data_IF_342179337673
#
_entry.id   IF_342179337673
#
_cell.length_a   1.000
_cell.length_b   1.000
_cell.length_c   1.000
_cell.angle_alpha   90.00
_cell.angle_beta   90.00
_cell.angle_gamma   90.00
#
_symmetry.space_group_name_H-M   'P 1'
#
loop_
_entity.id
_entity.type
_entity.pdbx_description
1 polymer ?
#
# COMPACT_ATOMS: atom_id res chain seq x y z
N UNK A 1 15.90 25.39 54.79
CA UNK A 1 14.72 26.36 54.35
C UNK A 1 14.47 25.87 53.32
N UNK A 2 12.98 25.51 52.77
CA UNK A 2 11.55 26.55 53.01
C UNK A 2 11.71 27.91 51.95
N UNK A 3 11.00 27.70 50.90
CA UNK A 3 9.65 27.21 51.30
C UNK A 3 9.32 27.02 49.77
N UNK A 4 8.17 26.78 48.60
CA UNK A 4 6.93 25.59 49.30
C UNK A 4 5.71 27.06 48.37
N UNK A 5 5.79 27.27 47.66
CA UNK A 5 3.90 27.92 46.97
C UNK A 5 3.31 26.79 46.49
N UNK A 6 2.09 26.89 47.10
CA UNK A 6 0.80 25.92 46.89
C UNK A 6 -0.40 26.87 46.78
N UNK A 7 -1.72 26.24 45.57
CA UNK A 7 -2.84 27.09 46.37
C UNK A 7 -3.04 27.72 45.01
N UNK A 8 -3.84 27.83 43.92
CA UNK A 8 -5.68 27.51 44.40
C UNK A 8 -6.22 26.44 43.56
N UNK A 9 -7.77 26.24 43.99
CA UNK A 9 -8.32 25.29 43.51
C UNK A 9 -9.91 25.92 43.40
N UNK A 10 -10.81 25.19 42.62
CA UNK A 10 -12.41 25.22 42.98
C UNK A 10 -13.30 26.62 42.29
N UNK A 11 -14.45 26.27 41.52
CA UNK A 11 -15.10 25.24 42.28
C UNK A 11 -15.90 24.65 41.05
N UNK A 12 -16.83 23.29 41.04
CA UNK A 12 -17.64 22.58 40.47
C UNK A 12 -18.99 23.35 40.04
N UNK A 13 -19.26 23.18 38.81
CA UNK A 13 -21.06 22.91 38.71
C UNK A 13 -21.83 21.60 37.55
N UNK A 14 -22.86 21.25 38.43
CA UNK A 14 -23.49 20.09 38.03
C UNK A 14 -25.01 20.02 38.26
N UNK A 15 -25.87 19.57 37.25
CA UNK A 15 -27.12 19.07 37.37
C UNK A 15 -27.75 20.01 36.02
N UNK A 16 -29.16 20.07 35.21
CA UNK A 16 -29.78 18.78 35.13
C UNK A 16 -30.94 18.49 34.21
N UNK A 17 -31.70 17.13 34.20
CA UNK A 17 -32.93 17.60 32.86
C UNK A 17 -32.79 18.13 31.90
N UNK A 18 -33.29 17.17 30.54
CA UNK A 18 -34.27 16.19 30.09
C UNK A 18 -35.36 16.48 29.63
N UNK A 19 -35.94 15.79 28.49
CA UNK A 19 -37.43 15.63 27.79
C UNK A 19 -36.98 14.73 26.85
N UNK A 20 -38.64 13.88 26.82
CA UNK A 20 -38.82 12.64 26.05
C UNK A 20 -39.75 13.27 24.74
N UNK A 21 -39.75 13.11 24.13
CA UNK A 21 -41.39 12.52 22.77
C UNK A 21 -41.00 11.91 21.58
N UNK A 22 -40.91 10.87 21.36
CA UNK A 22 -41.91 9.85 20.06
C UNK A 22 -42.35 10.11 19.00
N UNK A 23 -42.02 9.10 17.90
CA UNK A 23 -43.18 8.97 17.17
C UNK A 23 -43.49 9.43 15.76
N UNK A 24 -43.11 8.89 14.72
CA UNK A 24 -44.35 8.41 13.48
C UNK A 24 -44.05 7.74 12.88
N UNK A 25 -44.60 6.62 12.60
CA UNK A 25 -44.70 5.69 10.79
C UNK A 25 -45.02 6.27 9.90
N UNK A 26 -44.52 5.68 8.72
CA UNK A 26 -45.31 5.51 7.73
C UNK A 26 -45.21 5.57 6.02
N UNK A 27 -45.33 4.16 5.53
CA UNK A 27 -45.92 3.36 4.28
C UNK A 27 -45.29 3.65 2.82
N UNK A 28 -45.66 2.55 2.38
CA UNK A 28 -45.36 2.18 0.81
C UNK A 28 -46.24 2.46 -0.17
N UNK A 29 -46.01 2.73 -1.31
CA UNK A 29 -45.99 2.27 -2.66
C UNK A 29 -45.23 2.18 -3.84
N UNK A 30 -45.06 1.29 -4.11
CA UNK A 30 -45.43 0.30 -5.35
C UNK A 30 -45.83 1.02 -6.46
N UNK A 31 -44.91 -0.07 -7.60
CA UNK A 31 -45.19 -0.35 -9.42
C UNK A 31 -45.37 0.52 -10.23
N UNK A 32 -44.66 0.14 -11.50
CA UNK A 32 -45.26 -0.29 -12.78
C UNK A 32 -44.57 0.44 -14.13
N UNK A 33 -43.67 -0.50 -14.84
CA UNK A 33 -44.03 -1.01 -16.08
C UNK A 33 -44.29 0.04 -16.97
N UNK A 34 -43.87 0.40 -17.90
CA UNK A 34 -44.28 0.59 -19.65
C UNK A 34 -43.42 0.80 -20.84
N UNK A 35 -43.22 -0.02 -22.29
CA UNK A 35 -42.19 0.23 -23.15
C UNK A 35 -42.38 0.70 -24.34
N UNK A 36 -41.32 0.67 -25.58
CA UNK A 36 -41.59 0.48 -26.45
C UNK A 36 -41.90 1.20 -27.92
N UNK A 37 -41.16 1.47 -28.92
CA UNK A 37 -41.13 1.81 -30.31
C UNK A 37 -41.11 2.72 -30.97
N UNK A 38 -40.43 2.86 -31.88
CA UNK A 38 -40.20 3.82 -33.56
C UNK A 38 -40.87 2.98 -34.54
N UNK A 39 -41.39 3.62 -35.65
CA UNK A 39 -40.32 3.95 -36.66
C UNK A 39 -40.44 4.54 -38.16
N UNK A 40 -39.27 4.34 -38.98
CA UNK A 40 -39.58 4.70 -40.69
C UNK A 40 -39.41 6.00 -40.66
N UNK A 41 -39.08 6.45 -42.20
CA UNK A 41 -38.62 5.84 -43.65
C UNK A 41 -38.02 6.81 -44.50
N UNK A 42 -36.89 6.48 -44.72
CA UNK A 42 -36.40 6.66 -46.89
C UNK A 42 -36.79 7.91 -47.29
N UNK A 43 -35.40 7.77 -48.18
CA UNK A 43 -35.95 8.52 -49.61
C UNK A 43 -35.37 9.88 -50.25
N UNK A 44 -34.47 10.34 -51.07
CA UNK A 44 -34.88 10.59 -52.45
C UNK A 44 -32.93 10.81 -53.03
N UNK A 45 -33.00 10.72 -54.44
CA UNK A 45 -31.81 10.81 -55.07
C UNK A 45 -31.36 12.11 -56.34
N UNK A 46 -30.35 12.74 -56.29
CA UNK A 46 -30.06 12.69 -58.00
C UNK A 46 -28.37 12.92 -58.19
N UNK A 47 -27.51 12.15 -59.31
CA UNK A 47 -26.57 12.68 -60.02
C UNK A 47 -25.82 13.71 -60.26
N UNK A 48 -24.58 13.60 -60.80
CA UNK A 48 -23.17 13.62 -61.06
C UNK A 48 -22.88 13.87 -62.52
N UNK A 49 -21.96 15.22 -62.79
CA UNK A 49 -20.47 15.23 -62.48
C UNK A 49 -20.32 16.75 -62.49
N UNK A 50 -18.43 17.14 -62.34
CA UNK A 50 -17.75 18.12 -62.71
C UNK A 50 -16.48 18.96 -62.04
N UNK A 51 -15.28 17.91 -62.53
CA UNK A 51 -14.13 18.72 -62.26
C UNK A 51 -13.54 19.02 -60.81
N UNK A 52 -12.16 19.26 -61.01
CA UNK A 52 -11.53 20.14 -59.69
C UNK A 52 -11.12 19.22 -58.55
N UNK A 53 -10.19 18.56 -58.22
CA UNK A 53 -9.70 17.75 -56.81
C UNK A 53 -9.03 18.55 -56.20
N UNK A 54 -9.76 19.53 -55.66
CA UNK A 54 -9.64 20.43 -54.30
C UNK A 54 -9.78 19.55 -52.75
N UNK A 55 -9.17 19.07 -52.27
CA UNK A 55 -9.50 18.78 -51.32
C UNK A 55 -9.86 19.76 -49.73
N UNK A 56 -11.34 20.43 -50.00
CA UNK A 56 -11.79 21.58 -49.05
C UNK A 56 -12.51 20.71 -47.90
N UNK A 57 -11.70 20.59 -46.41
CA UNK A 57 -12.31 20.34 -45.77
C UNK A 57 -13.87 20.75 -45.17
N UNK A 58 -14.38 19.50 -45.27
CA UNK A 58 -15.81 19.49 -44.40
C UNK A 58 -15.44 19.98 -43.12
N UNK A 59 -16.06 20.48 -42.48
CA UNK A 59 -16.59 20.56 -40.44
C UNK A 59 -17.57 19.57 -40.28
N UNK A 60 -17.61 18.08 -40.04
CA UNK A 60 -18.50 17.53 -39.26
C UNK A 60 -18.61 16.25 -38.89
N UNK A 61 -17.21 16.22 -38.32
CA UNK A 61 -17.62 14.58 -37.48
C UNK A 61 -18.24 14.61 -36.51
N UNK A 62 -19.00 13.81 -36.73
CA UNK A 62 -20.54 13.97 -35.79
C UNK A 62 -20.38 12.77 -34.96
N UNK A 63 -20.02 13.01 -33.80
CA UNK A 63 -19.50 12.48 -32.64
C UNK A 63 -21.15 11.56 -32.47
N UNK A 64 -22.36 11.69 -32.74
CA UNK A 64 -23.80 10.45 -31.95
C UNK A 64 -22.81 9.25 -32.91
N UNK A 65 -22.49 8.92 -33.54
CA UNK A 65 -22.30 7.45 -34.14
C UNK A 65 -21.47 6.44 -34.04
N UNK A 66 -20.31 7.13 -32.51
CA UNK A 66 -19.08 5.99 -32.00
C UNK A 66 -19.59 5.79 -30.36
N UNK A 67 -21.24 6.55 -30.29
CA UNK A 67 -21.32 5.92 -28.59
C UNK A 67 -22.12 5.29 -28.77
N UNK A 68 -22.34 3.64 -29.58
CA UNK A 68 -23.26 3.10 -29.40
C UNK A 68 -22.44 1.14 -29.35
N UNK A 69 -21.81 1.04 -28.50
CA UNK A 69 -21.63 -0.34 -28.24
C UNK A 69 -20.51 -0.65 -27.18
N UNK A 70 -20.51 0.07 -26.00
CA UNK A 70 -20.04 -0.08 -25.00
C UNK A 70 -20.84 -0.17 -23.61
N UNK A 71 -20.80 -0.97 -22.96
CA UNK A 71 -21.47 -1.29 -21.53
C UNK A 71 -21.19 0.47 -20.64
N UNK A 72 -22.36 0.64 -20.51
CA UNK A 72 -22.55 2.11 -19.29
C UNK A 72 -22.22 1.33 -18.25
N UNK A 73 -21.27 1.89 -17.07
CA UNK A 73 -21.16 1.83 -15.92
C UNK A 73 -21.23 3.09 -15.26
N UNK A 74 -22.80 3.27 -15.02
CA UNK A 74 -23.25 4.90 -14.07
C UNK A 74 -24.39 4.37 -13.37
N UNK A 75 -24.60 3.21 -12.07
CA UNK A 75 -24.86 2.87 -11.17
C UNK A 75 -24.37 2.78 -9.77
N UNK A 76 -23.77 3.65 -9.03
CA UNK A 76 -22.74 3.92 -7.68
C UNK A 76 -22.81 5.15 -7.80
N UNK A 77 -23.39 5.93 -7.19
CA UNK A 77 -23.71 7.27 -6.49
C UNK A 77 -23.44 6.84 -5.29
N UNK A 78 -23.01 6.79 -4.28
CA UNK A 78 -23.55 6.64 -3.06
C UNK A 78 -22.73 8.05 -2.65
N UNK A 79 -23.36 9.14 -2.10
CA UNK A 79 -22.76 10.44 -1.57
C UNK A 79 -22.39 9.96 0.09
N UNK A 80 -21.01 10.16 -0.17
CA UNK A 80 -20.49 9.94 0.80
C UNK A 80 -20.88 11.71 1.97
N UNK A 81 -21.61 11.36 3.10
CA UNK A 81 -21.72 12.91 3.74
C UNK A 81 -20.68 12.86 4.52
N UNK A 82 -20.01 14.17 5.22
CA UNK A 82 -19.06 15.10 5.78
C UNK A 82 -18.66 14.35 6.97
N UNK A 83 -18.50 12.80 7.39
CA UNK A 83 -17.88 12.38 8.21
C UNK A 83 -17.27 10.77 7.59
N UNK A 84 -16.27 10.70 7.50
CA UNK A 84 -16.03 9.83 6.96
C UNK A 84 -14.09 9.59 6.79
N UNK A 85 -13.48 8.78 7.57
CA UNK A 85 -12.57 8.41 7.81
C UNK A 85 -11.57 7.90 6.71
N UNK A 86 -10.64 8.66 5.72
CA UNK A 86 -9.64 8.38 4.96
C UNK A 86 -8.96 7.04 5.02
N UNK A 87 -8.95 5.90 4.62
CA UNK A 87 -7.79 4.80 4.49
C UNK A 87 -8.02 3.74 4.60
N UNK A 88 -9.40 2.93 3.63
CA UNK A 88 -9.46 1.73 3.19
C UNK A 88 -10.49 1.29 2.49
N UNK A 89 -9.95 0.76 1.25
CA UNK A 89 -10.46 0.62 0.07
C UNK A 89 -10.30 -1.36 0.11
N UNK A 90 -11.08 -1.92 0.25
CA UNK A 90 -11.20 -3.94 0.04
C UNK A 90 -10.61 -4.01 -1.10
N UNK A 91 -9.56 -4.87 -1.17
CA UNK A 91 -9.11 -5.61 -2.40
C UNK A 91 -10.59 -6.25 -3.45
N UNK A 92 -10.86 -6.34 -4.51
CA UNK A 92 -11.54 -7.09 -4.74
C UNK A 92 -11.67 -8.87 -5.43
N UNK A 93 -12.75 -9.48 -5.00
CA UNK A 93 -12.59 -10.89 -5.03
C UNK A 93 -11.84 -11.67 -5.79
N UNK A 94 -10.42 -11.56 -6.26
CA UNK A 94 -9.81 -12.07 -7.19
C UNK A 94 -8.67 -12.38 -6.65
N UNK A 95 -8.01 -11.83 -5.31
CA UNK A 95 -6.46 -12.19 -4.19
C UNK A 95 -5.48 -11.78 -5.01
N UNK A 96 -5.37 -11.18 -6.30
CA UNK A 96 -4.24 -10.99 -6.51
C UNK A 96 -4.30 -8.92 -6.83
N UNK A 97 -3.54 -8.45 -6.38
CA UNK A 97 -3.53 -6.66 -6.45
C UNK A 97 -1.76 -7.40 -7.90
N UNK A 98 -2.00 -7.45 -8.66
CA UNK A 98 -0.98 -7.34 -9.56
C UNK A 98 -0.83 -5.94 -10.35
N UNK A 99 0.24 -5.64 -9.48
CA UNK A 99 1.17 -4.93 -10.57
C UNK A 99 2.18 -5.71 -11.37
N UNK A 100 1.29 -5.70 -12.60
CA UNK A 100 2.19 -6.60 -14.15
C UNK A 100 3.08 -5.33 -13.86
N UNK A 101 4.22 -4.93 -13.78
CA UNK A 101 5.26 -5.33 -14.77
C UNK A 101 5.18 -5.60 -15.98
N UNK A 102 5.55 -5.23 -17.00
CA UNK A 102 5.38 -5.89 -18.35
C UNK A 102 6.19 -7.60 -17.99
N UNK A 103 5.42 -8.15 -18.19
CA UNK A 103 6.26 -9.85 -18.61
C UNK A 103 7.44 -9.96 -19.60
N UNK A 104 8.42 -10.45 -19.22
CA UNK A 104 9.74 -10.40 -20.49
C UNK A 104 10.42 -9.43 -20.91
N UNK A 105 10.87 -8.97 -19.82
CA UNK A 105 12.33 -7.58 -19.90
C UNK A 105 13.67 -9.25 -20.50
N UNK A 106 13.81 -9.62 -21.43
CA UNK A 106 15.63 -10.09 -21.69
C UNK A 106 16.38 -9.13 -21.39
N UNK A 107 17.53 -9.01 -20.27
CA UNK A 107 18.41 -8.60 -19.85
C UNK A 107 19.08 -8.04 -20.88
N UNK A 108 19.30 -6.84 -21.55
CA UNK A 108 20.50 -6.63 -21.90
C UNK A 108 21.86 -6.93 -21.40
N UNK A 109 23.04 -7.27 -21.77
CA UNK A 109 24.29 -7.04 -21.27
C UNK A 109 24.46 -5.51 -21.08
N UNK A 110 25.20 -4.98 -19.80
CA UNK A 110 25.19 -3.34 -19.81
C UNK A 110 24.93 -2.31 -20.88
N UNK A 111 23.57 -2.30 -21.42
CA UNK A 111 22.98 -0.91 -21.50
C UNK A 111 24.08 0.52 -21.37
N UNK A 112 24.14 0.68 -22.94
CA UNK A 112 24.63 1.98 -22.83
C UNK A 112 23.66 3.16 -22.16
N UNK A 113 24.36 4.29 -22.05
CA UNK A 113 23.60 5.26 -21.29
C UNK A 113 22.85 5.71 -22.12
N UNK A 114 21.46 5.69 -21.64
CA UNK A 114 20.41 6.40 -22.54
C UNK A 114 20.08 7.60 -22.83
N UNK A 115 19.58 7.81 -23.96
CA UNK A 115 19.36 9.22 -24.08
C UNK A 115 18.74 10.52 -22.98
N UNK A 116 19.79 11.60 -23.06
CA UNK A 116 19.34 12.40 -22.63
C UNK A 116 17.70 12.84 -21.73
N UNK A 117 17.70 13.25 -20.22
CA UNK A 117 16.42 13.75 -20.16
C UNK A 117 15.52 14.66 -21.49
N UNK A 118 16.28 15.09 -21.55
CA UNK A 118 15.61 16.59 -23.17
C UNK A 118 15.63 14.96 -23.97
N UNK A 119 15.87 14.93 -24.79
CA UNK A 119 15.77 13.87 -25.94
C UNK A 119 14.60 12.65 -25.61
N UNK A 120 14.61 12.23 -24.05
CA UNK A 120 13.64 11.44 -23.49
C UNK A 120 12.52 12.03 -23.33
N UNK A 121 12.46 13.25 -23.17
CA UNK A 121 10.94 13.59 -22.69
C UNK A 121 10.56 15.75 -23.06
N UNK A 122 11.65 16.16 -24.43
CA UNK A 122 11.26 16.84 -25.28
C UNK A 122 9.74 17.37 -25.01
N UNK A 123 9.17 16.24 -25.21
CA UNK A 123 7.18 16.69 -25.73
C UNK A 123 6.36 16.80 -24.33
N UNK A 124 7.39 16.73 -22.90
CA UNK A 124 7.10 16.45 -21.82
C UNK A 124 8.15 17.28 -20.50
N UNK A 125 8.09 18.48 -20.86
CA UNK A 125 9.08 19.65 -20.62
C UNK A 125 8.89 19.42 -18.29
N UNK A 126 7.46 19.22 -18.21
CA UNK A 126 7.19 18.94 -16.86
C UNK A 126 7.71 17.99 -16.60
N UNK A 127 7.72 16.69 -17.21
CA UNK A 127 8.40 14.96 -16.97
C UNK A 127 9.68 15.63 -16.92
N UNK A 128 10.10 16.37 -18.03
CA UNK A 128 11.59 16.37 -17.64
C UNK A 128 12.37 17.11 -16.53
N UNK A 129 11.29 18.30 -16.48
CA UNK A 129 12.48 19.24 -15.29
C UNK A 129 12.26 18.63 -14.12
N UNK A 130 11.15 17.26 -13.92
CA UNK A 130 11.20 16.74 -12.86
C UNK A 130 11.98 15.65 -12.64
N UNK A 131 12.83 15.13 -14.28
CA UNK A 131 13.67 14.03 -13.73
C UNK A 131 15.03 14.56 -13.68
N UNK A 132 15.11 16.04 -14.52
CA UNK A 132 16.56 16.58 -14.15
C UNK A 132 16.77 17.05 -12.39
N UNK A 133 15.76 17.39 -11.78
CA UNK A 133 15.89 17.61 -10.04
C UNK A 133 15.62 16.42 -9.82
N UNK A 134 15.65 15.51 -10.01
CA UNK A 134 15.75 14.29 -9.14
C UNK A 134 16.74 13.52 -9.63
N UNK A 135 17.50 13.39 -10.67
CA UNK A 135 18.89 13.12 -11.32
C UNK A 135 19.82 13.60 -10.28
N UNK A 136 19.69 15.12 -10.40
CA UNK A 136 20.80 16.09 -9.89
C UNK A 136 21.05 15.54 -7.90
N UNK A 137 19.62 15.36 -7.29
CA UNK A 137 19.56 14.91 -6.06
C UNK A 137 19.91 13.08 -5.89
N UNK A 138 19.66 12.63 -6.83
CA UNK A 138 20.56 11.17 -6.68
C UNK A 138 22.00 11.04 -6.68
N UNK A 139 22.51 12.05 -7.96
CA UNK A 139 24.19 12.26 -7.97
C UNK A 139 24.50 12.92 -6.78
N UNK A 140 23.76 13.57 -6.05
CA UNK A 140 24.20 14.61 -4.84
C UNK A 140 24.18 13.72 -3.35
N UNK A 141 23.64 12.22 -4.08
CA UNK A 141 23.43 11.37 -2.58
C UNK A 141 22.29 11.17 -1.53
N UNK A 142 21.68 12.49 -2.32
CA UNK A 142 20.10 12.84 -1.26
C UNK A 142 18.60 11.49 -0.92
N UNK A 143 18.55 11.68 0.58
CA UNK A 143 17.59 10.45 1.06
C UNK A 143 16.50 10.10 -0.13
N UNK A 144 16.10 8.87 -0.25
CA UNK A 144 14.74 8.87 -0.14
C UNK A 144 13.79 9.78 0.69
N UNK A 145 12.50 9.99 0.11
CA UNK A 145 11.27 10.97 0.94
C UNK A 145 11.11 10.53 2.38
N UNK A 146 11.37 10.57 3.36
CA UNK A 146 11.02 10.38 4.83
C UNK A 146 10.18 11.04 5.49
N UNK A 147 9.77 10.91 6.64
CA UNK A 147 9.26 11.89 7.64
C UNK A 147 10.27 12.81 7.89
N UNK A 148 11.32 12.72 7.93
CA UNK A 148 12.52 13.95 8.13
C UNK A 148 12.72 14.96 7.34
N UNK A 149 12.70 14.42 5.99
CA UNK A 149 13.28 15.00 4.87
C UNK A 149 11.88 15.37 4.32
N UNK A 150 11.13 15.70 4.99
CA UNK A 150 9.83 16.32 4.13
C UNK A 150 9.68 18.14 3.43
N UNK A 151 10.72 18.97 3.79
CA UNK A 151 11.52 19.98 3.18
C UNK A 151 12.38 19.73 2.28
N UNK A 152 12.71 19.16 2.48
CA UNK A 152 14.05 18.85 1.87
C UNK A 152 13.62 18.64 0.11
N UNK A 153 12.65 18.01 0.53
CA UNK A 153 11.82 16.98 -0.62
C UNK A 153 10.52 17.96 -1.41
N UNK A 154 10.75 18.87 -0.98
CA UNK A 154 9.33 20.47 -0.91
C UNK A 154 9.19 20.52 -2.57
N UNK A 155 10.53 20.69 -2.83
CA UNK A 155 10.19 21.55 -4.57
C UNK A 155 9.85 20.00 -5.51
N UNK A 156 11.08 18.89 -5.26
CA UNK A 156 10.69 18.07 -6.45
C UNK A 156 9.39 17.46 -6.18
N UNK A 157 8.68 17.08 -5.30
CA UNK A 157 7.69 16.75 -4.45
C UNK A 157 6.62 17.61 -5.09
N UNK A 158 6.58 18.57 -4.88
CA UNK A 158 5.64 19.55 -5.43
C UNK A 158 5.85 19.52 -7.29
N UNK A 159 7.17 19.51 -7.91
CA UNK A 159 6.76 18.97 -9.52
C UNK A 159 6.45 17.61 -9.87
N UNK A 160 6.71 16.82 -8.91
CA UNK A 160 5.90 15.14 -9.13
C UNK A 160 4.65 15.26 -9.03
N UNK A 161 4.32 15.68 -7.80
CA UNK A 161 2.90 15.73 -7.47
C UNK A 161 1.54 16.82 -8.36
N UNK A 162 2.63 17.50 -9.58
CA UNK A 162 2.15 18.07 -10.59
C UNK A 162 1.92 17.25 -11.84
N UNK A 163 2.20 16.09 -12.34
CA UNK A 163 2.49 15.22 -12.54
C UNK A 163 1.04 14.43 -12.56
N UNK A 164 0.76 13.77 -13.92
CA UNK A 164 -0.35 12.35 -14.13
C UNK A 164 0.58 10.74 -13.38
N UNK A 165 -0.28 10.12 -13.10
CA UNK A 165 -0.07 8.73 -12.47
C UNK A 165 1.03 7.88 -13.24
N UNK A 166 0.84 8.21 -14.38
CA UNK A 166 1.90 7.38 -15.97
C UNK A 166 3.01 8.39 -15.93
N UNK A 167 2.59 9.45 -15.99
CA UNK A 167 3.89 10.34 -15.88
C UNK A 167 4.47 10.37 -14.52
N UNK A 168 4.59 9.99 -13.63
CA UNK A 168 5.48 9.45 -12.65
C UNK A 168 6.06 8.06 -12.81
N UNK A 169 5.12 7.63 -13.66
CA UNK A 169 5.71 6.18 -14.09
C UNK A 169 6.87 5.92 -15.20
N UNK A 170 6.68 7.20 -15.79
CA UNK A 170 7.78 7.51 -17.11
C UNK A 170 9.29 8.02 -15.67
N UNK A 171 8.87 9.07 -15.53
CA UNK A 171 10.16 9.61 -14.33
C UNK A 171 10.50 8.27 -13.42
N UNK A 172 9.81 7.42 -12.92
CA UNK A 172 10.23 6.00 -12.48
C UNK A 172 11.23 5.39 -13.05
N UNK A 173 10.71 4.81 -14.08
CA UNK A 173 11.32 3.81 -14.86
C UNK A 173 12.26 4.39 -15.97
N UNK A 174 12.73 5.91 -16.15
CA UNK A 174 13.66 6.70 -16.28
C UNK A 174 14.74 7.03 -15.43
N UNK A 175 14.74 6.70 -14.33
CA UNK A 175 14.89 7.04 -13.36
C UNK A 175 16.21 5.38 -12.68
N UNK A 176 15.09 4.21 -13.25
CA UNK A 176 15.47 2.96 -12.93
C UNK A 176 16.65 2.69 -13.79
N UNK A 177 16.12 3.25 -15.24
CA UNK A 177 17.29 2.44 -16.19
C UNK A 177 18.43 3.14 -16.09
N UNK A 178 18.47 4.88 -15.92
CA UNK A 178 19.37 5.59 -16.00
C UNK A 178 20.47 5.64 -15.03
N UNK A 179 20.01 4.99 -13.66
CA UNK A 179 20.99 5.42 -12.16
C UNK A 179 20.97 4.27 -11.53
N UNK A 180 19.74 2.78 -11.47
CA UNK A 180 19.59 2.17 -10.75
C UNK A 180 20.62 0.96 -11.01
N UNK A 181 20.69 0.69 -12.74
CA UNK A 181 21.45 -0.21 -13.58
C UNK A 181 22.61 0.30 -13.67
N UNK A 182 23.48 1.68 -13.51
CA UNK A 182 24.93 1.96 -13.63
C UNK A 182 25.66 1.40 -12.42
N UNK A 183 25.04 1.41 -11.22
CA UNK A 183 25.86 1.48 -10.11
C UNK A 183 25.86 -0.39 -10.21
N UNK A 184 27.46 -0.32 -10.05
CA UNK A 184 27.98 -2.04 -9.60
C UNK A 184 27.38 -2.30 -8.21
N UNK A 185 27.69 -1.48 -7.26
CA UNK A 185 27.42 -1.45 -5.20
C UNK A 185 26.05 -1.58 -5.53
N UNK A 186 25.55 -2.90 -4.87
CA UNK A 186 23.92 -2.73 -4.95
C UNK A 186 23.48 -2.08 -3.78
N UNK A 187 23.96 -1.43 -2.74
CA UNK A 187 23.53 -0.58 -2.01
C UNK A 187 23.32 0.54 -2.15
N UNK A 188 23.94 1.55 -3.49
CA UNK A 188 23.64 2.63 -4.52
C UNK A 188 22.22 2.27 -5.34
N UNK A 189 21.95 1.18 -5.56
CA UNK A 189 21.55 0.69 -6.58
C UNK A 189 20.24 0.70 -6.08
N UNK A 190 20.36 -0.07 -4.45
CA UNK A 190 18.30 -0.11 -3.82
C UNK A 190 18.34 1.63 -3.39
N UNK A 191 19.45 2.30 -3.27
CA UNK A 191 19.35 3.97 -2.78
C UNK A 191 18.66 4.69 -3.89
N UNK A 192 18.92 4.37 -5.41
CA UNK A 192 18.28 5.09 -6.35
C UNK A 192 16.90 4.40 -6.72
N UNK A 193 16.62 2.77 -6.48
CA UNK A 193 15.18 2.34 -6.39
C UNK A 193 14.44 3.23 -5.07
N UNK A 194 14.97 3.29 -3.80
CA UNK A 194 14.21 3.86 -2.69
C UNK A 194 14.17 5.64 -2.93
N UNK A 195 14.67 6.26 -3.60
CA UNK A 195 14.61 7.23 -4.21
C UNK A 195 13.05 7.35 -5.41
N UNK A 196 13.99 6.75 -6.57
CA UNK A 196 12.52 6.79 -7.80
C UNK A 196 11.42 6.26 -6.53
N UNK A 197 10.97 5.45 -6.12
CA UNK A 197 9.84 4.88 -5.82
C UNK A 197 9.52 5.65 -4.42
N UNK A 198 10.27 6.56 -4.24
CA UNK A 198 9.26 8.20 -3.40
C UNK A 198 9.27 9.06 -3.92
N UNK A 199 9.27 9.33 -5.47
CA UNK A 199 8.66 10.12 -6.63
C UNK A 199 7.09 9.73 -6.35
N UNK A 200 7.05 8.43 -6.60
CA UNK A 200 5.71 7.78 -6.89
C UNK A 200 4.56 7.90 -5.49
N UNK A 201 5.19 8.45 -4.48
CA UNK A 201 4.81 8.90 -3.17
C UNK A 201 4.30 10.10 -3.00
N UNK A 202 4.96 11.44 -4.24
CA UNK A 202 4.74 12.64 -3.90
C UNK A 202 3.16 13.17 -3.58
N UNK A 203 2.34 12.51 -4.28
CA UNK A 203 1.25 12.91 -3.78
C UNK A 203 0.40 12.57 -2.81
N UNK A 204 1.24 11.69 -1.79
CA UNK A 204 0.43 11.53 -0.59
C UNK A 204 0.97 12.98 0.36
N UNK A 205 -0.30 13.13 0.99
CA UNK A 205 -0.37 13.95 2.17
C UNK A 205 0.70 13.73 3.36
N UNK A 206 1.78 14.78 3.59
CA UNK A 206 2.97 14.59 4.51
C UNK A 206 2.63 14.19 5.72
N UNK A 207 1.59 14.69 6.27
CA UNK A 207 1.33 13.81 7.57
C UNK A 207 0.77 11.94 7.24
N UNK A 208 0.67 11.75 6.24
CA UNK A 208 0.71 10.03 6.17
C UNK A 208 2.07 9.44 5.87
N UNK A 209 3.33 10.39 5.94
CA UNK A 209 4.57 9.49 5.58
C UNK A 209 4.89 9.27 6.99
N UNK A 210 4.79 8.37 7.37
CA UNK A 210 5.04 7.46 8.96
C UNK A 210 6.10 7.17 8.98
N UNK A 211 6.87 6.73 8.21
CA UNK A 211 8.47 5.87 8.00
C UNK A 211 9.68 6.95 7.64
N UNK A 212 11.06 6.29 8.45
CA UNK A 212 11.88 7.02 8.84
C UNK A 212 13.02 7.12 7.66
N UNK A 213 14.08 7.64 7.84
CA UNK A 213 15.66 7.32 7.51
C UNK A 213 16.28 6.40 7.73
N UNK A 214 15.72 5.75 9.35
CA UNK A 214 16.34 4.94 9.81
C UNK A 214 15.77 3.41 8.94
N UNK A 215 14.55 3.28 8.06
CA UNK A 215 13.87 2.07 7.70
C UNK A 215 14.10 2.32 6.69
N UNK A 216 14.51 3.01 5.99
CA UNK A 216 15.44 3.11 4.28
C UNK A 216 16.22 2.46 4.95
N UNK A 217 17.55 3.27 5.96
CA UNK A 217 18.34 2.39 5.97
C UNK A 217 18.97 0.91 6.07
N UNK A 218 17.76 0.45 7.08
CA UNK A 218 17.50 -1.20 7.42
C UNK A 218 16.70 -2.07 6.35
N UNK A 219 16.03 -1.08 4.85
CA UNK A 219 15.50 -2.08 4.37
C UNK A 219 16.63 -2.31 3.18
N UNK A 220 18.09 -1.16 3.07
CA UNK A 220 19.34 -0.56 2.08
C UNK A 220 19.84 -2.10 1.90
N UNK A 221 19.88 -2.96 2.52
CA UNK A 221 20.60 -3.90 2.36
C UNK A 221 19.94 -5.34 1.67
N UNK A 222 18.32 -5.55 1.21
CA UNK A 222 17.68 -6.28 0.21
C UNK A 222 16.78 -5.37 -0.97
N UNK A 223 16.66 -6.35 -2.13
CA UNK A 223 16.53 -5.89 -3.34
C UNK A 223 14.65 -5.11 -3.01
N UNK A 224 14.04 -4.03 -3.20
CA UNK A 224 13.33 -3.39 -2.12
C UNK A 224 13.08 -3.57 -1.36
N UNK A 225 13.60 -3.69 -0.57
CA UNK A 225 13.94 -3.89 1.39
C UNK A 225 12.89 -2.90 2.28
N UNK A 226 13.46 -1.60 1.69
CA UNK A 226 12.59 -0.52 2.10
C UNK A 226 11.20 -0.24 1.47
N UNK A 227 11.06 -0.67 0.57
CA UNK A 227 9.63 -0.62 0.30
C UNK A 227 8.65 -1.77 0.47
N UNK A 228 9.10 -2.94 0.75
CA UNK A 228 8.37 -3.55 1.47
C UNK A 228 8.59 -3.50 3.30
N UNK A 229 9.34 -3.28 4.02
CA UNK A 229 8.95 -2.71 4.88
C UNK A 229 8.10 -1.54 5.73
N UNK A 230 7.90 -0.89 4.35
CA UNK A 230 6.56 0.09 4.41
C UNK A 230 5.65 -0.55 3.71
N UNK A 231 5.27 -0.90 2.95
CA UNK A 231 4.64 -2.04 2.73
C UNK A 231 3.44 -3.18 3.93
N UNK A 232 4.95 -3.39 4.69
CA UNK A 232 4.45 -4.25 6.12
C UNK A 232 3.93 -3.34 7.19
N UNK A 233 4.55 -2.03 7.49
CA UNK A 233 3.47 -1.02 7.98
C UNK A 233 2.00 -0.46 7.58
N UNK A 234 2.00 -0.10 5.90
CA UNK A 234 0.70 0.05 5.56
C UNK A 234 -0.21 -1.28 5.95
N UNK A 235 0.07 -2.23 5.39
CA UNK A 235 -0.92 -3.29 6.17
C UNK A 235 -1.24 -3.05 7.70
N UNK A 236 0.01 -3.21 8.52
CA UNK A 236 -0.36 -2.52 9.74
C UNK A 236 -1.01 -1.67 10.40
N UNK A 237 -1.49 -0.82 9.27
CA UNK A 237 -1.96 0.41 9.37
C UNK A 237 -1.10 2.18 10.14
N UNK A 238 0.03 1.95 9.95
CA UNK A 238 1.33 2.64 10.57
C UNK A 238 1.13 4.14 10.49
N UNK A 239 0.33 4.56 9.51
CA UNK A 239 -0.15 6.13 9.14
C UNK A 239 -1.33 6.31 10.06
N UNK A 240 -1.88 5.41 11.26
CA UNK A 240 -2.58 5.91 12.17
C UNK A 240 -1.96 5.52 13.30
N UNK A 241 -1.36 6.68 13.75
CA UNK A 241 -0.80 6.46 15.54
C UNK A 241 -1.57 6.03 16.76
N UNK A 242 -3.18 5.92 16.57
CA UNK A 242 -4.37 6.06 17.50
C UNK A 242 -3.76 4.84 18.27
N UNK A 243 -3.94 5.01 19.76
CA UNK A 243 -3.51 3.84 21.03
C UNK A 243 -4.70 3.20 21.25
N UNK A 244 -4.54 2.14 21.19
CA UNK A 244 -5.47 0.92 21.34
C UNK A 244 -6.09 0.97 19.80
N UNK A 245 -5.36 0.77 18.77
CA UNK A 245 -5.60 0.26 17.42
C UNK A 245 -5.89 -1.32 17.41
N UNK A 246 -7.65 -1.44 16.74
CA UNK A 246 -7.81 -2.84 16.50
C UNK A 246 -8.15 -2.55 15.01
N UNK A 247 -7.46 -3.95 14.13
CA UNK A 247 -7.73 -4.74 13.26
C UNK A 247 -9.07 -4.87 13.31
N UNK A 248 -9.88 -4.33 11.98
CA UNK A 248 -11.33 -4.92 11.84
C UNK A 248 -11.45 -6.44 11.93
N UNK A 249 -12.19 -7.45 12.90
CA UNK A 249 -11.81 -8.87 12.73
C UNK A 249 -12.54 -9.54 11.07
N UNK A 250 -12.91 -8.90 10.32
CA UNK A 250 -13.20 -9.04 8.96
C UNK A 250 -11.97 -9.22 7.84
N UNK A 251 -11.14 -8.54 8.08
CA UNK A 251 -9.94 -7.33 7.38
C UNK A 251 -8.72 -8.61 8.15
N UNK A 252 -8.84 -9.13 9.24
CA UNK A 252 -7.81 -10.33 9.80
C UNK A 252 -6.76 -11.11 8.81
N UNK A 253 -8.14 -11.82 7.80
CA UNK A 253 -7.72 -12.61 7.10
C UNK A 253 -6.65 -12.44 5.44
N UNK A 254 -6.94 -11.22 5.13
CA UNK A 254 -6.30 -10.35 3.94
C UNK A 254 -5.04 -10.04 4.81
N UNK A 255 -5.25 -9.62 5.83
CA UNK A 255 -4.25 -8.84 6.52
C UNK A 255 -3.08 -10.22 6.76
N UNK A 256 -3.26 -11.11 7.32
CA UNK A 256 -2.48 -12.18 7.53
C UNK A 256 -1.87 -12.64 6.35
N UNK A 257 -2.32 -12.55 5.36
CA UNK A 257 -1.92 -13.63 3.73
C UNK A 257 -1.28 -12.22 3.56
N UNK A 258 -1.33 -10.81 3.23
CA UNK A 258 -0.34 -9.95 2.28
C UNK A 258 0.49 -10.13 3.48
N UNK A 259 0.89 -9.99 5.42
CA UNK A 259 2.06 -9.72 5.60
C UNK A 259 2.81 -11.13 5.56
N UNK A 260 2.34 -12.00 5.04
CA UNK A 260 2.78 -13.65 4.94
C UNK A 260 3.08 -13.36 3.66
N UNK A 261 3.15 -12.41 2.65
CA UNK A 261 3.29 -12.73 1.08
C UNK A 261 4.39 -11.77 0.81
N UNK A 262 4.25 -10.63 1.69
CA UNK A 262 5.71 -9.45 1.87
C UNK A 262 6.76 -10.24 2.29
N UNK A 263 6.43 -11.24 3.60
CA UNK A 263 7.60 -11.78 3.84
C UNK A 263 8.45 -12.35 3.64
N UNK A 264 7.45 -13.46 2.47
CA UNK A 264 7.97 -14.72 1.14
C UNK A 264 8.70 -14.12 0.26
N UNK A 265 7.99 -13.23 -0.35
CA UNK A 265 8.11 -12.68 -1.74
C UNK A 265 8.71 -11.44 -1.66
N UNK A 266 9.77 -11.28 -2.30
CA UNK A 266 10.63 -9.80 -2.62
C UNK A 266 9.71 -8.61 -3.38
N UNK A 267 10.15 -7.54 -3.41
CA UNK A 267 9.10 -6.64 -4.39
C UNK A 267 9.61 -7.07 -6.14
N UNK A 268 10.15 -7.69 -6.31
CA UNK A 268 10.95 -8.09 -7.74
C UNK A 268 9.52 -9.68 -7.82
N UNK A 269 9.00 -9.82 -6.94
CA UNK A 269 8.38 -11.29 -6.55
C UNK A 269 9.12 -12.45 -7.08
N UNK A 270 10.29 -12.80 -6.39
CA UNK A 270 10.81 -14.02 -5.97
C UNK A 270 11.26 -14.32 -4.67
N UNK A 271 11.35 -15.53 -4.31
CA UNK A 271 11.03 -15.67 -2.82
C UNK A 271 12.54 -15.63 -1.64
N UNK A 272 11.92 -14.73 -0.91
CA UNK A 272 13.21 -14.42 -0.18
C UNK A 272 13.98 -15.46 0.21
N UNK A 273 15.48 -14.98 0.03
CA UNK A 273 16.00 -15.87 0.93
C UNK A 273 16.73 -15.37 2.16
N UNK A 274 16.19 -14.56 2.25
CA UNK A 274 16.73 -13.63 3.82
C UNK A 274 15.52 -12.80 4.40
N UNK A 275 15.62 -12.58 5.36
CA UNK A 275 14.31 -12.31 6.67
C UNK A 275 14.44 -11.15 6.57
N UNK A 276 13.34 -10.15 5.74
CA UNK A 276 13.03 -9.22 6.19
C UNK A 276 13.30 -8.25 7.85
N UNK A 277 13.78 -6.70 7.64
CA UNK A 277 14.52 -6.69 8.94
C UNK A 277 13.15 -5.83 9.75
N UNK A 278 12.40 -6.85 10.12
CA UNK A 278 10.64 -6.22 11.23
C UNK A 278 11.48 -5.75 12.20
N UNK A 279 11.93 -6.17 12.51
CA UNK A 279 13.03 -5.69 14.44
C UNK A 279 12.59 -4.47 14.18
N UNK A 280 13.37 -3.21 13.21
CA UNK A 280 13.50 -1.99 12.82
C UNK A 280 11.70 -1.56 12.84
N UNK A 281 10.92 -2.40 12.53
CA UNK A 281 9.35 -1.68 13.02
C UNK A 281 8.94 -1.40 14.87
N UNK A 282 9.74 -2.20 15.54
CA UNK A 282 9.73 -2.17 16.17
C UNK A 282 9.67 -0.47 17.46
N UNK A 283 10.34 0.08 16.31
CA UNK A 283 10.84 1.60 16.97
C UNK A 283 9.42 2.55 17.29
N UNK A 284 8.43 2.27 16.16
CA UNK A 284 7.22 2.62 15.70
C UNK A 284 6.46 2.23 17.29
N UNK A 285 5.60 3.68 17.52
CA UNK A 285 4.59 3.76 18.61
C UNK A 285 3.37 4.44 18.43
N UNK A 286 2.43 3.84 19.39
CA UNK A 286 1.36 4.97 18.87
C UNK A 286 1.16 5.86 19.77
N UNK A 287 0.42 6.63 20.01
CA UNK A 287 0.38 7.57 20.84
C UNK A 287 0.40 7.06 22.41
N UNK A 288 -0.03 6.17 23.04
CA UNK A 288 0.67 5.64 24.02
C UNK A 288 1.83 5.02 24.59
N UNK A 289 3.07 5.18 23.49
CA UNK A 289 4.50 5.18 23.45
C UNK A 289 4.22 3.36 23.19
N UNK A 290 3.09 2.75 23.42
CA UNK A 290 3.30 1.05 23.12
C UNK A 290 3.78 0.74 21.34
N UNK A 291 5.01 0.00 21.40
CA UNK A 291 5.39 -0.86 19.97
C UNK A 291 4.30 -1.17 18.89
N UNK A 292 4.03 -0.48 17.85
CA UNK A 292 2.80 -0.30 17.04
C UNK A 292 3.12 -1.99 16.19
N UNK A 293 4.09 -2.40 15.76
CA UNK A 293 4.17 -3.83 15.22
C UNK A 293 3.65 -4.64 16.58
N UNK A 294 4.12 -4.90 17.46
CA UNK A 294 3.96 -6.35 18.33
C UNK A 294 2.76 -5.76 19.08
N UNK A 295 2.26 -4.95 18.82
CA UNK A 295 0.43 -4.53 19.13
C UNK A 295 -0.03 -5.19 18.19
N UNK A 296 0.05 -4.99 17.06
CA UNK A 296 -1.11 -5.24 15.95
C UNK A 296 -0.48 -6.38 14.86
N UNK A 297 0.77 -6.99 14.87
CA UNK A 297 1.31 -8.56 14.91
C UNK A 297 0.37 -9.40 15.79
N UNK A 298 0.13 -8.83 17.23
CA UNK A 298 -0.61 -10.38 18.09
C UNK A 298 -1.67 -10.15 17.67
N UNK A 299 -2.63 -9.26 17.27
CA UNK A 299 -3.79 -9.40 16.89
C UNK A 299 -4.27 -10.36 15.59
N UNK A 300 -3.07 -10.04 14.49
CA UNK A 300 -3.34 -11.45 13.43
C UNK A 300 -2.89 -12.39 14.02
N UNK A 301 -1.75 -12.66 14.84
CA UNK A 301 -1.75 -14.10 15.25
C UNK A 301 -2.38 -14.51 16.51
N UNK A 302 -3.24 -14.13 17.38
CA UNK A 302 -4.41 -14.23 17.88
C UNK A 302 -5.46 -14.66 16.88
N UNK A 303 -5.69 -14.04 16.13
CA UNK A 303 -6.59 -14.62 15.55
C UNK A 303 -6.13 -15.89 14.51
N UNK A 304 -4.83 -16.02 13.94
CA UNK A 304 -4.42 -17.32 13.27
C UNK A 304 -4.61 -17.98 14.09
N UNK A 305 -4.02 -18.04 15.61
CA UNK A 305 -4.45 -19.22 16.54
C UNK A 305 -5.82 -19.28 17.30
N UNK A 306 -6.70 -19.06 16.46
CA UNK A 306 -8.18 -19.24 16.70
C UNK A 306 -8.85 -20.82 16.31
N UNK A 307 -9.00 -21.42 16.64
CA UNK A 307 -9.42 -22.96 16.97
C UNK A 307 -8.43 -23.46 16.46
N UNK A 308 -6.76 -23.23 17.07
CA UNK A 308 -6.25 -24.02 15.81
C UNK A 308 -5.90 -25.71 16.26
N UNK A 309 -6.23 -25.89 17.46
CA UNK A 309 -6.32 -27.77 17.72
C UNK A 309 -7.12 -28.25 17.09
N UNK A 310 -8.68 -27.77 16.19
CA UNK A 310 -9.17 -28.20 15.36
C UNK A 310 -8.86 -28.51 14.01
N UNK A 311 -7.91 -27.49 13.64
CA UNK A 311 -7.35 -27.06 12.45
C UNK A 311 -7.03 -28.57 12.23
N UNK A 312 -6.75 -28.88 10.56
CA UNK A 312 -6.01 -29.92 10.29
C UNK A 312 -4.70 -29.94 10.09
N UNK A 313 -3.62 -30.85 10.13
CA UNK A 313 -2.13 -31.06 9.98
C UNK A 313 -1.44 -29.77 8.44
N UNK A 314 -1.97 -29.28 8.05
CA UNK A 314 -1.44 -28.44 6.54
C UNK A 314 -1.72 -27.17 7.14
N UNK A 315 -3.17 -26.69 7.34
CA UNK A 315 -3.61 -25.24 8.38
C UNK A 315 -2.57 -25.49 9.22
N UNK A 316 -2.44 -26.06 10.58
CA UNK A 316 -1.38 -25.83 11.38
C UNK A 316 -0.48 -25.67 11.03
N UNK A 317 0.09 -26.31 9.83
CA UNK A 317 1.71 -26.13 9.78
C UNK A 317 1.70 -24.53 8.89
N UNK A 318 0.74 -23.96 7.88
CA UNK A 318 0.43 -22.80 7.40
C UNK A 318 0.70 -21.71 8.56
N UNK A 319 -0.29 -21.71 9.79
CA UNK A 319 0.04 -20.93 10.97
C UNK A 319 0.90 -21.01 11.42
N UNK A 320 1.47 -21.96 11.80
CA UNK A 320 2.71 -21.90 12.43
C UNK A 320 3.71 -21.35 11.53
N UNK A 321 3.99 -21.96 10.04
CA UNK A 321 5.32 -20.72 9.28
C UNK A 321 4.44 -19.24 9.30
N UNK A 322 3.27 -18.65 9.09
CA UNK A 322 2.99 -17.66 9.26
C UNK A 322 3.46 -16.99 10.45
N UNK A 323 3.37 -17.61 11.89
CA UNK A 323 4.13 -16.81 13.24
C UNK A 323 5.77 -17.24 13.23
N UNK A 324 6.55 -17.76 12.57
CA UNK A 324 7.63 -17.66 12.31
C UNK A 324 8.34 -16.61 11.35
N UNK A 325 7.49 -16.63 10.30
CA UNK A 325 7.89 -15.14 9.59
C UNK A 325 7.28 -13.94 9.88
N UNK A 326 6.37 -13.65 10.62
CA UNK A 326 5.89 -12.41 11.75
C UNK A 326 7.21 -12.17 12.95
N UNK A 327 7.66 -13.04 13.47
CA UNK A 327 8.58 -12.81 14.32
C UNK A 327 10.25 -12.75 13.57
N UNK A 328 10.12 -12.80 12.36
CA UNK A 328 11.24 -12.11 11.85
C UNK A 328 12.74 -13.63 11.19
N UNK A 329 11.87 -14.01 10.80
CA UNK A 329 12.60 -15.57 10.51
C UNK A 329 12.58 -15.57 8.64
N UNK A 330 13.26 -16.21 8.03
CA UNK A 330 13.52 -15.87 6.65
C UNK A 330 12.89 -17.59 6.13
N UNK A 331 11.74 -17.36 4.77
CA UNK A 331 11.15 -18.15 4.38
C UNK A 331 11.52 -19.77 4.53
N UNK A 332 12.49 -20.08 4.29
CA UNK A 332 13.42 -21.21 4.72
C UNK A 332 13.30 -21.96 5.63
N UNK A 333 13.68 -20.97 6.76
CA UNK A 333 13.97 -21.30 8.29
C UNK A 333 12.56 -21.62 8.99
N UNK A 334 11.31 -20.58 8.45
CA UNK A 334 10.03 -20.16 9.19
C UNK A 334 9.55 -21.75 8.71
N UNK A 335 9.58 -21.94 7.57
CA UNK A 335 9.28 -23.29 7.17
C UNK A 335 9.91 -24.14 7.85
N UNK A 336 10.72 -24.35 8.23
CA UNK A 336 11.71 -25.80 8.71
C UNK A 336 10.99 -25.81 10.04
N UNK A 337 11.04 -24.40 10.62
CA UNK A 337 10.51 -24.51 12.01
C UNK A 337 9.24 -25.13 12.30
N UNK A 338 8.51 -24.51 11.29
CA UNK A 338 6.89 -25.07 11.45
C UNK A 338 6.85 -26.41 11.80
N UNK A 339 7.41 -27.32 10.91
CA UNK A 339 7.59 -28.66 10.77
C UNK A 339 8.31 -29.53 12.06
N UNK A 340 9.26 -28.16 13.02
CA UNK A 340 9.47 -28.59 13.79
C UNK A 340 8.49 -28.76 15.17
N UNK A 341 8.15 -27.62 14.86
CA UNK A 341 7.24 -26.81 15.79
C UNK A 341 5.65 -27.91 15.91
N UNK A 342 5.51 -28.66 15.11
CA UNK A 342 4.20 -29.37 15.33
C UNK A 342 4.58 -30.98 15.66
N UNK A 343 6.17 -31.24 16.09
CA UNK A 343 6.69 -32.50 16.58
C UNK A 343 5.88 -32.76 18.19
N UNK A 344 5.72 -33.85 18.76
CA UNK A 344 5.30 -34.60 19.74
C UNK A 344 6.06 -33.81 20.80
N UNK A 345 7.38 -33.98 20.80
CA UNK A 345 8.32 -33.43 21.56
C UNK A 345 8.54 -31.94 21.88
N UNK A 346 7.82 -31.03 21.12
CA UNK A 346 7.63 -29.11 21.29
C UNK A 346 6.04 -29.14 21.56
N UNK A 347 5.15 -30.21 22.27
CA UNK A 347 4.18 -30.02 22.54
C UNK A 347 3.88 -28.82 23.51
N UNK A 348 4.68 -29.00 25.00
CA UNK A 348 4.84 -27.86 25.39
C UNK A 348 4.96 -26.31 24.99
N UNK A 349 5.83 -26.38 24.32
CA UNK A 349 5.78 -25.01 23.65
C UNK A 349 4.69 -24.52 22.21
N UNK A 350 4.19 -25.49 22.11
CA UNK A 350 2.88 -25.34 21.16
C UNK A 350 1.81 -24.55 22.05
N UNK A 351 2.08 -25.93 23.01
CA UNK A 351 0.36 -25.25 23.98
C UNK A 351 0.86 -23.90 24.46
N UNK A 352 1.97 -23.77 24.97
CA UNK A 352 2.27 -22.74 25.42
C UNK A 352 2.06 -21.18 24.19
N UNK A 353 2.42 -21.45 23.02
CA UNK A 353 2.01 -20.45 22.10
C UNK A 353 0.49 -19.87 22.23
N UNK A 354 -0.77 -21.31 21.58
CA UNK A 354 -1.76 -20.96 21.83
C UNK A 354 -2.04 -20.18 22.77
N UNK A 355 -1.54 -20.52 24.25
CA UNK A 355 -2.31 -20.46 25.90
C UNK A 355 -1.63 -18.48 25.67
N UNK A 356 -0.78 -18.42 25.17
CA UNK A 356 -0.42 -17.05 24.80
C UNK A 356 -0.97 -15.90 23.90
N UNK A 357 -1.92 -16.35 22.94
CA UNK A 357 -2.82 -15.89 21.75
C UNK A 357 -2.94 -14.34 22.07
N UNK A 358 -2.29 -13.18 21.58
CA UNK A 358 -2.30 -11.99 21.50
C UNK A 358 -1.25 -10.99 22.50
N UNK A 359 -0.14 -11.61 23.45
CA UNK A 359 1.31 -11.42 23.67
C UNK A 359 2.33 -12.08 22.54
N UNK A 360 2.83 -10.97 21.92
CA UNK A 360 4.16 -10.85 21.09
C UNK A 360 5.02 -11.37 21.67
N UNK A 361 5.51 -11.15 22.73
CA UNK A 361 6.65 -11.42 23.51
C UNK A 361 6.62 -12.29 24.02
N UNK A 362 5.50 -13.05 24.68
CA UNK A 362 5.44 -14.53 24.82
C UNK A 362 5.05 -15.64 24.10
N UNK A 363 4.62 -14.98 22.88
CA UNK A 363 4.36 -16.09 21.59
C UNK A 363 6.04 -16.11 20.94
N UNK A 364 6.63 -15.28 20.58
CA UNK A 364 7.65 -15.03 20.43
C UNK A 364 9.02 -15.82 21.64
N UNK A 365 9.05 -16.04 22.62
CA UNK A 365 9.95 -16.66 23.44
C UNK A 365 9.40 -18.22 22.96
N UNK A 366 8.23 -18.41 23.13
CA UNK A 366 7.94 -20.02 22.82
C UNK A 366 8.60 -20.48 21.77
N UNK A 367 8.13 -19.95 20.73
CA UNK A 367 9.25 -19.64 19.09
C UNK A 367 10.21 -19.84 19.06
N UNK A 368 11.20 -18.87 19.55
CA UNK A 368 12.53 -18.94 19.79
C UNK A 368 13.04 -20.89 20.69
N UNK A 369 12.19 -21.37 21.56
CA UNK A 369 12.62 -22.24 22.79
C UNK A 369 12.58 -23.10 21.76
N UNK A 370 11.56 -23.31 20.64
CA UNK A 370 11.37 -24.86 19.22
C UNK A 370 12.60 -24.71 18.85
N UNK A 371 13.38 -23.87 18.43
CA UNK A 371 14.68 -23.72 17.36
C UNK A 371 15.54 -24.33 18.23
N UNK A 372 15.95 -25.03 19.21
CA UNK A 372 16.67 -25.32 20.06
C UNK A 372 16.34 -27.19 20.00
#
# INVERSE_FOLDING_TARGET
>A
MKEATEVKRLPTGTASSGCKTTESSGQSLKRASGSNVLPFSEDLRNEIPGTSSIVIIPSEFNVANFAGRLPRPADTFVTVGPHGIPGYVPATADGYLHIRGPKGMVVPPNSAPGPSSYEAFRNLPKVQAVVDGASAAIDQGHAPLTAEFLDDWKYVKKGAAALSEEQRLLVYNYLMDQFAYRFSDSKKQEGVRNYAWSLLQSERNPKTIWWSKSLADAGSGQKKGFVDLVRLGETLSFGSKKAGFEIPRKDLEDVAHDLANILVVDGEGHDRTQALPVKSLMSYKDDSRIPMYQSRISQVMKYLLEDFDQQNTEQKLKVMNRLFLYTGFSPEAASKLAQSALRPKNSRELSSIISSAGDYNSIVASLNRIKK
#
